data_IF_945810568845
#
_entry.id   IF_945810568845
#
_cell.length_a   1.000
_cell.length_b   1.000
_cell.length_c   1.000
_cell.angle_alpha   90.00
_cell.angle_beta   90.00
_cell.angle_gamma   90.00
#
_symmetry.space_group_name_H-M   'P 1'
#
loop_
_entity.id
_entity.type
_entity.pdbx_description
1 polymer ?
#
# COMPACT_ATOMS: atom_id res chain seq x y z
N UNK A 1 27.79 4.26 0.13
CA UNK A 1 26.44 4.57 0.21
C UNK A 1 25.93 5.16 -0.71
N UNK A 2 25.13 5.14 -1.43
CA UNK A 2 24.15 5.76 -2.51
C UNK A 2 23.11 6.25 -2.13
N UNK A 3 22.64 7.32 -2.15
CA UNK A 3 21.16 8.11 -1.72
C UNK A 3 20.29 8.39 -2.71
N UNK A 4 19.39 8.54 -3.22
CA UNK A 4 18.40 9.41 -3.71
C UNK A 4 17.18 9.57 -3.55
N UNK A 5 17.25 10.80 -3.85
CA UNK A 5 16.20 11.89 -3.12
C UNK A 5 14.97 11.76 -4.23
N UNK A 6 13.81 11.83 -3.87
CA UNK A 6 12.71 11.55 -4.64
C UNK A 6 12.03 13.22 -4.96
N UNK A 7 12.55 13.81 -5.43
CA UNK A 7 12.05 15.00 -6.55
C UNK A 7 10.56 15.19 -6.29
N UNK A 8 9.29 16.14 -5.47
CA UNK A 8 8.37 16.14 -5.52
C UNK A 8 7.17 15.48 -5.62
N UNK A 9 7.63 14.40 -4.82
CA UNK A 9 6.81 12.92 -4.49
C UNK A 9 5.52 12.95 -5.03
N UNK A 10 4.34 13.76 -4.58
CA UNK A 10 3.09 13.52 -4.68
C UNK A 10 2.44 13.99 -6.35
N UNK A 11 3.50 15.45 -6.63
CA UNK A 11 3.16 15.88 -8.19
C UNK A 11 3.87 15.05 -9.10
N UNK A 12 4.92 13.95 -9.21
CA UNK A 12 5.89 12.84 -9.95
C UNK A 12 5.34 11.71 -9.93
N UNK A 13 4.99 11.42 -9.49
CA UNK A 13 4.07 9.61 -9.74
C UNK A 13 3.10 9.74 -11.03
N UNK A 14 3.45 9.02 -11.75
CA UNK A 14 2.68 8.77 -12.94
C UNK A 14 0.88 8.32 -12.41
N UNK A 15 0.38 8.68 -13.13
CA UNK A 15 -0.85 8.33 -12.74
C UNK A 15 -1.35 6.97 -13.02
N UNK A 16 -0.60 6.42 -13.84
CA UNK A 16 -1.32 4.42 -14.61
C UNK A 16 -0.90 3.95 -12.58
N UNK A 17 0.20 4.18 -12.40
CA UNK A 17 0.64 3.70 -10.99
C UNK A 17 -0.41 4.07 -10.08
N UNK A 18 -0.59 5.26 -10.03
CA UNK A 18 -1.78 5.66 -9.27
C UNK A 18 -2.66 4.81 -8.76
N UNK A 19 -3.70 4.72 -9.78
CA UNK A 19 -4.16 3.62 -10.39
C UNK A 19 -4.08 2.01 -10.14
N UNK A 20 -3.29 1.77 -11.02
CA UNK A 20 -2.83 0.34 -10.92
C UNK A 20 -2.71 -0.21 -9.36
N UNK A 21 -1.74 0.79 -8.86
CA UNK A 21 -1.34 0.10 -7.46
C UNK A 21 -2.52 -0.40 -6.18
N UNK A 22 -3.52 0.41 -5.83
CA UNK A 22 -4.67 0.53 -4.88
C UNK A 22 -5.26 -0.97 -6.22
N UNK A 23 -5.69 -1.60 -7.00
CA UNK A 23 -5.99 -2.70 -7.97
C UNK A 23 -5.37 -3.48 -7.28
N UNK A 24 -3.81 -3.74 -7.21
CA UNK A 24 -3.31 -5.07 -7.60
C UNK A 24 -2.49 -5.13 -6.21
N UNK A 25 -2.92 -4.16 -4.89
CA UNK A 25 -3.39 -4.18 -3.35
C UNK A 25 -4.18 -5.20 -3.38
N UNK A 26 -5.66 -4.32 -3.46
CA UNK A 26 -7.02 -4.98 -3.36
C UNK A 26 -7.43 -6.14 -3.80
N UNK A 27 -6.66 -6.49 -5.07
CA UNK A 27 -7.40 -7.74 -5.99
C UNK A 27 -6.24 -8.99 -5.15
N UNK A 28 -5.19 -8.87 -4.95
CA UNK A 28 -3.72 -10.21 -4.06
C UNK A 28 -4.23 -10.02 -2.74
N UNK A 29 -5.18 -9.08 -1.68
CA UNK A 29 -4.89 -9.26 -0.69
C UNK A 29 -6.13 -10.24 -0.26
N UNK A 30 -5.92 -11.73 -0.11
CA UNK A 30 -7.03 -12.38 0.26
C UNK A 30 -7.45 -12.33 1.88
N UNK A 31 -6.73 -11.41 2.49
CA UNK A 31 -7.40 -10.84 4.13
C UNK A 31 -8.24 -9.86 3.94
N UNK A 32 -9.15 -9.63 3.11
CA UNK A 32 -9.69 -7.90 2.78
C UNK A 32 -10.70 -7.85 3.42
N UNK A 33 -11.51 -9.44 3.01
CA UNK A 33 -12.94 -9.29 3.84
C UNK A 33 -12.99 -9.86 5.42
N UNK A 34 -11.94 -9.62 5.81
CA UNK A 34 -11.63 -9.48 7.38
C UNK A 34 -11.58 -8.45 7.83
N UNK A 35 -11.31 -7.14 7.22
CA UNK A 35 -11.28 -5.60 7.31
C UNK A 35 -12.55 -4.99 6.99
N UNK A 36 -12.83 -5.34 6.12
CA UNK A 36 -14.11 -4.87 5.48
C UNK A 36 -15.30 -5.84 4.59
N UNK A 37 -16.74 -5.22 4.76
CA UNK A 37 -17.69 -5.76 3.91
C UNK A 37 -17.40 -5.76 2.48
N UNK A 38 -17.06 -4.25 2.16
CA UNK A 38 -17.13 -3.47 0.62
C UNK A 38 -16.57 -5.16 -0.05
N UNK A 39 -17.16 -4.83 -1.76
CA UNK A 39 -16.14 -5.21 -2.92
C UNK A 39 -15.10 -4.51 -3.13
N UNK A 40 -14.35 -4.98 -3.55
CA UNK A 40 -13.01 -4.68 -3.81
C UNK A 40 -12.96 -3.38 -5.16
N UNK A 41 -14.33 -3.67 -5.80
CA UNK A 41 -14.21 -2.30 -7.06
C UNK A 41 -15.02 -1.66 -6.34
N UNK A 42 -15.95 -1.33 -5.24
CA UNK A 42 -16.41 -0.26 -4.15
C UNK A 42 -15.50 0.57 -4.02
N UNK A 43 -14.10 0.17 -3.29
CA UNK A 43 -13.35 0.62 -2.80
C UNK A 43 -12.31 0.91 -3.72
N UNK A 44 -12.57 0.84 -5.00
CA UNK A 44 -11.38 1.26 -6.15
C UNK A 44 -12.02 2.64 -6.26
N UNK A 45 -13.69 2.42 -6.40
CA UNK A 45 -14.28 3.66 -6.96
C UNK A 45 -13.71 4.50 -5.90
N UNK A 46 -14.11 4.38 -4.44
CA UNK A 46 -13.52 5.31 -3.69
C UNK A 46 -12.59 6.05 -3.45
N UNK A 47 -11.38 5.49 -3.60
CA UNK A 47 -9.96 5.62 -3.65
C UNK A 47 -10.29 6.70 -4.75
N UNK A 48 -10.91 6.69 -6.13
CA UNK A 48 -10.19 7.09 -7.46
C UNK A 48 -10.92 8.17 -7.10
N UNK A 49 -12.05 8.18 -6.36
CA UNK A 49 -13.02 9.20 -5.96
C UNK A 49 -11.94 10.47 -5.00
N UNK A 50 -11.25 9.71 -4.00
CA UNK A 50 -10.02 10.46 -3.45
C UNK A 50 -9.37 10.81 -3.63
N UNK A 51 -8.75 10.69 -5.04
CA UNK A 51 -7.60 10.61 -5.65
C UNK A 51 -7.59 11.88 -6.41
N UNK A 52 -9.29 11.98 -7.04
CA UNK A 52 -9.45 13.54 -7.91
C UNK A 52 -9.40 14.41 -6.79
N UNK A 53 -8.41 15.60 -7.00
CA UNK A 53 -9.01 16.47 -6.07
C UNK A 53 -9.12 17.66 -7.07
N UNK A 54 -9.47 18.74 -6.62
CA UNK A 54 -10.10 20.08 -7.59
C UNK A 54 -9.59 21.31 -6.15
N UNK A 55 -8.30 22.04 -6.63
CA UNK A 55 -8.05 23.40 -5.88
C UNK A 55 -8.15 24.74 -6.86
N UNK A 56 -8.60 26.04 -5.85
CA UNK A 56 -8.90 27.39 -6.35
C UNK A 56 -7.79 28.17 -6.29
N UNK A 57 -7.55 28.51 -7.29
CA UNK A 57 -6.39 29.49 -7.46
C UNK A 57 -6.76 30.59 -8.60
N UNK A 58 -6.62 31.97 -7.93
CA UNK A 58 -6.72 32.94 -8.70
C UNK A 58 -8.53 32.94 -9.57
N UNK A 59 -9.29 32.52 -8.16
CA UNK A 59 -10.56 32.37 -8.64
C UNK A 59 -10.88 31.15 -9.78
N UNK A 60 -10.35 30.49 -10.11
CA UNK A 60 -10.48 29.79 -11.15
C UNK A 60 -10.00 28.29 -10.58
N UNK A 61 -11.01 27.28 -11.24
CA UNK A 61 -11.09 25.46 -10.64
C UNK A 61 -9.86 25.09 -11.49
N UNK A 62 -9.07 23.92 -10.36
CA UNK A 62 -8.53 23.71 -11.56
C UNK A 62 -8.37 22.29 -11.00
N UNK A 63 -8.12 21.16 -12.00
CA UNK A 63 -7.99 19.37 -11.85
C UNK A 63 -7.16 18.92 -11.54
N UNK A 64 -6.33 18.42 -10.91
CA UNK A 64 -5.07 18.26 -10.38
C UNK A 64 -4.89 16.86 -11.91
N UNK A 65 -4.51 16.65 -12.29
CA UNK A 65 -4.02 15.59 -13.39
C UNK A 65 -3.30 14.85 -13.38
N UNK A 66 -2.11 14.74 -12.50
CA UNK A 66 -0.90 14.11 -12.36
C UNK A 66 -0.43 13.96 -10.68
N UNK A 67 0.10 12.65 -10.41
CA UNK A 67 0.85 12.46 -8.99
C UNK A 67 -0.59 12.06 -8.75
N UNK A 68 -0.87 12.14 -7.13
CA UNK A 68 -1.60 11.87 -6.04
C UNK A 68 -1.91 13.05 -5.18
N UNK A 69 -2.99 13.36 -5.15
CA UNK A 69 -3.66 15.12 -4.77
C UNK A 69 -2.69 15.31 -3.65
N UNK A 70 -2.27 16.45 -3.89
CA UNK A 70 -1.48 17.62 -2.31
C UNK A 70 -2.80 17.43 -1.24
N UNK A 71 -2.50 17.43 -0.23
CA UNK A 71 -3.80 17.03 1.10
C UNK A 71 -4.81 16.02 1.39
N UNK A 72 -4.45 15.60 0.19
CA UNK A 72 -5.71 14.33 0.18
C UNK A 72 -4.98 13.35 1.60
N UNK A 73 -5.77 12.99 2.61
CA UNK A 73 -5.27 12.26 3.63
C UNK A 73 -5.10 10.54 3.15
N UNK A 74 -5.59 10.49 1.80
CA UNK A 74 -4.90 8.72 1.69
C UNK A 74 -3.48 9.50 0.78
N UNK A 75 -3.46 10.31 0.08
CA UNK A 75 -2.57 10.15 -0.65
C UNK A 75 -0.78 10.23 -0.44
N UNK A 76 -0.52 10.06 1.20
CA UNK A 76 1.08 9.48 1.32
C UNK A 76 0.65 7.85 1.27
N UNK A 77 -0.25 7.03 1.84
CA UNK A 77 -0.72 6.28 1.45
C UNK A 77 -0.21 5.64 0.22
N UNK A 78 -1.18 6.24 -0.65
CA UNK A 78 -0.79 5.82 -2.34
C UNK A 78 0.42 6.11 -2.61
N UNK A 79 1.39 7.13 -2.33
CA UNK A 79 2.51 7.79 -2.79
C UNK A 79 3.74 6.52 -2.40
N UNK A 80 3.45 5.96 -1.11
CA UNK A 80 4.25 4.87 0.21
C UNK A 80 3.82 3.91 -0.96
N UNK A 81 2.77 3.17 -0.93
CA UNK A 81 2.32 1.94 -2.40
C UNK A 81 2.87 1.78 -3.47
N UNK A 82 3.00 3.12 -4.17
CA UNK A 82 3.97 3.16 -5.68
C UNK A 82 5.15 2.89 -5.35
N UNK A 83 5.93 3.59 -4.38
CA UNK A 83 7.25 3.59 -4.28
C UNK A 83 7.78 2.37 -4.33
N UNK A 84 7.40 1.53 -2.80
CA UNK A 84 7.23 0.42 -2.65
C UNK A 84 7.42 -0.70 -3.60
N UNK A 85 6.40 -0.41 -4.92
CA UNK A 85 6.10 -1.21 -5.98
C UNK A 85 7.60 -1.12 -7.01
N UNK A 86 7.69 0.54 -7.76
CA UNK A 86 8.64 0.55 -8.22
C UNK A 86 10.18 0.04 -7.34
N UNK A 87 10.15 0.14 -6.43
CA UNK A 87 11.46 -0.77 -5.59
C UNK A 87 11.74 -1.86 -6.06
N UNK A 88 10.35 -2.55 -5.59
CA UNK A 88 10.80 -3.81 -5.72
C UNK A 88 10.54 -4.51 -7.58
N UNK A 89 10.77 -3.84 -8.35
CA UNK A 89 10.04 -3.90 -9.81
C UNK A 89 11.60 -2.94 -10.33
N UNK A 90 12.43 -2.59 -9.70
CA UNK A 90 13.61 -2.09 -9.95
C UNK A 90 14.52 -2.42 -9.70
N UNK A 91 14.67 -2.62 -8.44
CA UNK A 91 15.88 -3.31 -6.93
C UNK A 91 15.85 -4.78 -6.76
N UNK A 92 16.74 -5.25 -7.34
CA UNK A 92 17.17 -6.97 -7.16
C UNK A 92 16.65 -6.89 -5.42
N UNK A 93 15.61 -8.31 -5.21
CA UNK A 93 14.89 -8.32 -4.08
C UNK A 93 16.26 -8.83 -2.73
N UNK A 94 17.57 -8.42 -3.23
CA UNK A 94 18.76 -9.41 -2.88
C UNK A 94 19.61 -8.57 -1.98
N UNK A 95 19.62 -7.39 -2.17
CA UNK A 95 20.68 -6.25 -1.59
C UNK A 95 20.36 -5.24 -1.07
N UNK A 96 18.78 -5.32 -0.38
CA UNK A 96 18.45 -4.16 0.93
C UNK A 96 18.34 -4.88 1.99
N UNK A 97 20.01 -4.86 2.67
CA UNK A 97 19.98 -5.33 3.89
C UNK A 97 19.17 -4.07 4.86
N UNK A 98 18.37 -4.18 5.49
CA UNK A 98 17.69 -2.63 6.22
C UNK A 98 15.99 -2.92 6.40
N UNK A 99 15.38 -4.49 6.04
CA UNK A 99 14.13 -4.14 6.61
C UNK A 99 13.75 -3.66 8.00
N UNK A 100 13.40 -3.24 8.03
CA UNK A 100 12.35 -2.64 9.01
C UNK A 100 10.47 -2.14 8.87
N UNK A 101 9.90 -3.05 8.05
CA UNK A 101 8.84 -3.01 8.15
C UNK A 101 7.96 -4.90 8.56
N UNK A 102 7.74 -4.98 10.04
CA UNK A 102 7.27 -6.02 10.28
C UNK A 102 5.73 -6.66 10.07
N UNK A 103 5.61 -7.11 8.85
CA UNK A 103 4.35 -7.82 8.67
C UNK A 103 4.47 -9.05 9.69
N UNK A 104 3.60 -8.76 10.77
CA UNK A 104 3.44 -9.83 12.03
C UNK A 104 2.57 -10.81 11.28
N UNK A 105 2.14 -11.91 10.71
CA UNK A 105 1.80 -12.98 10.49
C UNK A 105 2.10 -13.85 11.35
N UNK A 106 1.80 -14.03 12.68
CA UNK A 106 1.95 -15.45 13.54
C UNK A 106 0.99 -16.63 12.87
N UNK A 107 1.44 -16.89 12.17
CA UNK A 107 0.56 -18.53 12.21
C UNK A 107 1.40 -19.23 12.73
N UNK A 108 0.49 -19.62 14.42
CA UNK A 108 0.62 -21.22 14.79
C UNK A 108 0.32 -22.30 14.04
N UNK A 109 0.95 -23.21 13.78
CA UNK A 109 0.52 -24.59 13.40
C UNK A 109 1.91 -25.16 13.85
N UNK A 110 1.74 -25.62 14.92
CA UNK A 110 2.25 -26.55 15.67
C UNK A 110 1.60 -27.94 15.71
N UNK A 111 1.53 -28.70 14.93
CA UNK A 111 0.97 -30.59 14.88
C UNK A 111 2.36 -31.18 15.87
N UNK A 112 1.77 -31.52 16.60
CA UNK A 112 2.94 -33.22 17.43
C UNK A 112 3.95 -32.62 18.31
N UNK A 113 3.90 -32.87 19.21
CA UNK A 113 4.54 -34.06 19.77
C UNK A 113 3.66 -34.71 21.02
N UNK A 114 3.49 -35.97 21.04
CA UNK A 114 2.43 -37.13 21.82
C UNK A 114 3.75 -37.52 23.08
N UNK A 115 3.93 -37.16 23.91
CA UNK A 115 4.32 -38.06 25.09
C UNK A 115 4.35 -38.25 26.47
N UNK A 116 3.88 -38.55 27.35
CA UNK A 116 4.28 -38.33 29.02
C UNK A 116 3.02 -37.81 29.43
N UNK A 117 2.16 -38.83 29.89
CA UNK A 117 2.27 -40.10 30.95
C UNK A 117 1.95 -39.36 32.09
N UNK A 118 0.49 -39.79 33.14
CA UNK A 118 0.43 -40.32 34.16
C UNK A 118 0.34 -38.95 35.52
N UNK A 119 -0.43 -39.37 35.81
CA UNK A 119 -1.07 -39.60 37.01
C UNK A 119 -0.17 -38.51 38.01
N UNK A 120 -1.52 -37.56 39.04
CA UNK A 120 -1.85 -37.68 40.99
C UNK A 120 -2.69 -36.36 41.09
N UNK A 121 -3.67 -36.43 41.38
CA UNK A 121 -4.41 -35.44 42.38
C UNK A 121 -5.04 -34.16 41.10
#
# INVERSE_FOLDING_TARGET
MISFDVTMLFTSVQPSLVKQTPFLLLTNDANLAKYTKLQSQSLLELIDLCLTTHFQFNNQIYEQTKGTPMGSPISGLIAEAVVQRLEASILPVGSLCGRHIRHRQKGLTGKHLQADQQRLR
#
